data_IF_389238655449
#
_entry.id   IF_389238655449
#
_cell.length_a   1.000
_cell.length_b   1.000
_cell.length_c   1.000
_cell.angle_alpha   90.00
_cell.angle_beta   90.00
_cell.angle_gamma   90.00
#
_symmetry.space_group_name_H-M   'P 1'
#
loop_
_entity.id
_entity.type
_entity.pdbx_description
1 polymer ?
#
# COMPACT_ATOMS: atom_id res chain seq x y z
N UNK A 1 -34.21 -34.84 38.90
CA UNK A 1 -34.96 -34.47 37.64
C UNK A 1 -33.88 -33.37 37.25
N UNK A 2 -33.20 -33.84 36.01
CA UNK A 2 -32.37 -33.38 35.20
C UNK A 2 -32.02 -31.86 35.15
N UNK A 3 -30.77 -31.44 34.99
CA UNK A 3 -30.66 -30.47 33.96
C UNK A 3 -29.40 -30.42 33.92
N UNK A 4 -28.27 -30.70 33.19
CA UNK A 4 -26.90 -30.37 32.74
C UNK A 4 -26.78 -29.26 32.36
N UNK A 5 -25.80 -28.30 32.77
CA UNK A 5 -25.13 -27.10 31.72
C UNK A 5 -23.46 -27.70 31.83
N UNK A 6 -22.79 -28.06 31.35
CA UNK A 6 -22.54 -27.59 29.70
C UNK A 6 -21.22 -26.46 30.22
N UNK A 7 -19.94 -27.44 29.36
CA UNK A 7 -18.29 -26.78 29.25
C UNK A 7 -18.87 -25.72 28.90
N UNK A 8 -18.04 -24.17 29.36
CA UNK A 8 -17.56 -22.99 28.44
C UNK A 8 -16.09 -22.92 28.37
N UNK A 9 -15.98 -24.17 26.94
CA UNK A 9 -14.54 -23.68 26.09
C UNK A 9 -14.59 -21.95 25.58
N UNK A 10 -13.71 -21.02 26.68
CA UNK A 10 -13.12 -20.06 26.56
C UNK A 10 -12.49 -19.83 25.21
N UNK A 11 -12.80 -19.65 23.44
CA UNK A 11 -12.29 -19.36 22.50
C UNK A 11 -11.56 -17.70 22.91
N UNK A 12 -10.69 -17.59 23.56
CA UNK A 12 -10.05 -16.55 23.13
C UNK A 12 -9.33 -16.36 21.44
N UNK A 13 -9.89 -15.13 21.19
CA UNK A 13 -9.68 -14.98 19.46
C UNK A 13 -8.18 -14.93 19.97
N UNK A 14 -7.12 -15.08 19.14
CA UNK A 14 -5.84 -14.78 18.77
C UNK A 14 -6.27 -13.51 17.90
N UNK A 15 -6.22 -12.14 18.47
CA UNK A 15 -5.55 -11.22 17.70
C UNK A 15 -4.12 -11.51 16.89
N UNK A 16 -4.18 -11.85 15.70
CA UNK A 16 -2.71 -11.55 14.95
C UNK A 16 -2.29 -9.88 14.94
N UNK A 17 -1.73 -9.48 15.74
CA UNK A 17 -1.48 -7.71 15.72
C UNK A 17 0.32 -8.61 14.77
N UNK A 18 -0.44 -8.18 13.53
CA UNK A 18 1.27 -7.70 13.20
C UNK A 18 2.10 -6.24 13.27
N UNK A 19 2.78 -6.29 14.11
CA UNK A 19 4.10 -5.41 14.83
C UNK A 19 4.99 -5.23 13.43
N UNK A 20 5.06 -4.14 13.09
CA UNK A 20 5.96 -3.47 12.04
C UNK A 20 6.37 -2.21 12.69
N UNK A 21 7.71 -1.92 12.66
CA UNK A 21 8.61 -0.58 12.85
C UNK A 21 7.72 0.60 13.88
N UNK A 22 9.03 0.73 14.94
CA UNK A 22 8.66 1.44 16.33
C UNK A 22 8.67 3.05 15.26
N UNK A 23 7.00 3.92 15.57
CA UNK A 23 6.88 5.22 15.79
C UNK A 23 6.40 5.83 16.85
N UNK A 24 6.86 7.02 17.04
CA UNK A 24 6.46 7.55 18.59
C UNK A 24 5.04 7.99 18.30
N UNK A 25 4.44 7.62 19.96
CA UNK A 25 3.07 7.73 20.04
C UNK A 25 2.51 8.86 19.59
N UNK A 26 1.89 9.18 18.18
CA UNK A 26 0.91 10.30 18.20
C UNK A 26 0.59 10.85 16.57
N UNK A 27 1.49 10.12 15.65
CA UNK A 27 1.62 10.32 13.72
C UNK A 27 0.50 9.12 13.15
N UNK A 28 -0.65 9.65 13.25
CA UNK A 28 -2.06 8.75 12.46
C UNK A 28 -1.97 8.64 11.57
N UNK A 29 -1.63 7.31 10.57
CA UNK A 29 -1.37 7.43 9.28
C UNK A 29 -2.37 6.63 8.94
N UNK A 30 -2.75 7.50 7.50
CA UNK A 30 -4.15 7.09 7.16
C UNK A 30 -3.98 6.15 6.02
N UNK A 31 -4.86 5.42 5.53
CA UNK A 31 -5.04 4.37 4.43
C UNK A 31 -5.68 4.56 3.42
N UNK A 32 -5.64 4.58 1.83
CA UNK A 32 -6.75 5.11 1.15
C UNK A 32 -6.28 3.53 -0.08
N UNK A 33 -7.47 3.00 -0.74
CA UNK A 33 -7.11 1.67 -1.92
C UNK A 33 -8.01 2.70 -2.67
N UNK A 34 -7.23 2.49 -4.06
CA UNK A 34 -8.04 2.77 -5.14
C UNK A 34 -7.76 1.69 -6.61
N UNK A 35 -8.57 1.78 -7.28
CA UNK A 35 -9.08 0.89 -8.20
C UNK A 35 -8.39 1.72 -9.50
N UNK A 36 -7.47 1.01 -10.59
CA UNK A 36 -6.90 1.42 -11.31
C UNK A 36 -6.55 0.32 -12.51
N UNK A 37 -6.75 1.37 -13.74
CA UNK A 37 -6.64 0.85 -14.94
C UNK A 37 -5.24 0.15 -15.19
N UNK A 38 -4.13 0.48 -14.73
CA UNK A 38 -2.97 0.36 -14.37
C UNK A 38 -2.35 0.58 -13.21
N UNK A 39 -1.95 -0.26 -12.14
CA UNK A 39 -1.21 -0.30 -10.65
C UNK A 39 0.10 -0.03 -11.09
N UNK A 40 0.80 -0.68 -11.83
CA UNK A 40 2.57 0.17 -12.09
C UNK A 40 2.68 1.78 -12.15
N UNK A 41 1.74 2.06 -13.27
CA UNK A 41 1.59 3.54 -13.48
C UNK A 41 0.88 4.11 -12.27
N UNK A 42 0.07 3.71 -11.48
CA UNK A 42 -1.01 4.17 -10.43
C UNK A 42 -0.02 4.30 -9.21
N UNK A 43 1.23 3.25 -8.77
CA UNK A 43 2.21 3.20 -7.13
C UNK A 43 2.61 4.23 -7.80
N UNK A 44 3.13 4.03 -8.92
CA UNK A 44 4.61 4.74 -9.51
C UNK A 44 3.72 6.63 -8.57
N UNK A 45 2.84 6.60 -9.65
CA UNK A 45 2.13 8.17 -9.52
C UNK A 45 1.69 8.50 -7.87
N UNK A 46 1.62 7.86 -7.41
CA UNK A 46 0.70 8.01 -5.65
C UNK A 46 1.97 8.25 -5.05
N UNK A 47 3.21 7.54 -5.43
CA UNK A 47 4.27 7.05 -4.22
C UNK A 47 5.44 8.18 -4.69
N UNK A 48 4.59 9.67 -5.57
CA UNK A 48 5.84 10.78 -6.07
C UNK A 48 4.70 11.54 -4.84
N UNK A 49 3.42 11.65 -4.27
CA UNK A 49 3.02 12.67 -3.49
C UNK A 49 3.65 12.95 -2.46
N UNK A 50 3.97 14.38 -1.95
CA UNK A 50 4.67 14.40 -0.90
C UNK A 50 3.53 14.32 0.39
N UNK A 51 4.27 13.31 1.84
CA UNK A 51 3.36 12.52 2.33
C UNK A 51 2.60 11.67 2.11
N UNK A 52 3.15 10.88 1.38
CA UNK A 52 2.99 9.49 0.94
C UNK A 52 3.87 8.82 1.39
N UNK A 53 3.58 7.59 2.50
CA UNK A 53 5.18 6.98 3.37
C UNK A 53 5.09 5.33 2.22
N UNK A 54 4.15 4.95 2.19
CA UNK A 54 4.13 3.88 1.60
C UNK A 54 3.26 3.31 0.33
N UNK A 55 3.54 2.70 -0.64
CA UNK A 55 2.24 1.98 -1.40
C UNK A 55 2.31 0.56 -1.92
N UNK A 56 1.47 -0.29 -2.05
CA UNK A 56 1.32 -1.32 -2.56
C UNK A 56 0.29 -1.62 -3.26
N UNK A 57 0.51 -2.67 -4.51
CA UNK A 57 -0.19 -3.35 -5.47
C UNK A 57 -0.75 -3.97 -5.33
N UNK A 58 -1.89 -5.06 -6.01
CA UNK A 58 -2.83 -5.69 -5.82
C UNK A 58 -3.81 -5.68 -6.95
N UNK A 59 -4.75 -7.14 -6.72
CA UNK A 59 -5.41 -7.52 -7.55
C UNK A 59 -7.08 -7.21 -6.36
N UNK A 60 -8.60 -6.84 -6.37
CA UNK A 60 -9.55 -6.88 -5.77
C UNK A 60 -10.52 -6.87 -6.76
N UNK A 61 -11.90 -7.81 -7.01
CA UNK A 61 -12.82 -8.16 -7.63
C UNK A 61 -12.42 -8.20 -9.26
N UNK A 62 -10.80 -8.74 -9.59
CA UNK A 62 -10.85 -8.53 -11.10
C UNK A 62 -9.91 -6.81 -11.73
N UNK A 63 -9.79 -5.82 -10.80
CA UNK A 63 -9.38 -4.89 -11.03
C UNK A 63 -8.25 -4.93 -10.50
N UNK A 64 -7.48 -4.08 -11.09
CA UNK A 64 -5.95 -3.75 -10.16
C UNK A 64 -5.86 -2.81 -9.65
N UNK A 65 -5.63 -2.75 -8.16
CA UNK A 65 -5.55 -1.60 -7.04
C UNK A 65 -4.20 -1.43 -6.59
N UNK A 66 -3.87 0.15 -5.86
CA UNK A 66 -3.27 0.62 -5.14
C UNK A 66 -3.63 0.89 -3.72
N UNK A 67 -3.26 0.49 -2.87
CA UNK A 67 -3.45 0.64 -1.31
C UNK A 67 -1.73 1.67 -1.33
N UNK A 68 -2.21 2.66 -0.51
CA UNK A 68 -1.48 4.27 0.17
C UNK A 68 -1.69 4.05 1.47
N UNK A 69 -0.83 4.26 2.24
CA UNK A 69 -0.20 4.85 3.52
C UNK A 69 0.02 6.24 3.60
N UNK A 70 -0.48 7.27 4.12
CA UNK A 70 -0.32 8.87 3.72
C UNK A 70 -0.11 9.50 5.16
N UNK A 71 0.36 10.41 5.64
CA UNK A 71 0.46 11.18 6.58
C UNK A 71 -0.60 12.26 6.07
N UNK A 72 -1.45 12.38 7.08
CA UNK A 72 -2.99 13.29 6.72
C UNK A 72 -2.57 14.97 7.25
N UNK A 73 -1.63 14.93 7.97
CA UNK A 73 -0.98 16.48 8.23
C UNK A 73 -0.29 16.93 6.53
N UNK A 74 0.43 16.40 5.73
CA UNK A 74 0.82 16.40 4.55
C UNK A 74 0.45 16.37 3.67
N UNK A 75 -0.39 15.37 3.40
CA UNK A 75 -1.62 15.17 2.13
C UNK A 75 -3.14 14.83 2.42
N UNK A 76 -3.86 14.74 1.69
CA UNK A 76 -5.36 14.25 1.70
C UNK A 76 -5.43 13.34 0.45
N UNK A 77 -6.70 12.52 0.52
CA UNK A 77 -7.22 11.71 -0.46
C UNK A 77 -7.57 12.67 -1.97
N UNK A 78 -8.09 14.26 -2.13
CA UNK A 78 -8.23 15.16 -2.69
C UNK A 78 -6.62 15.05 -3.46
N UNK A 79 -5.52 15.12 -3.26
CA UNK A 79 -4.23 15.45 -3.58
C UNK A 79 -3.61 14.20 -4.42
N UNK A 80 -4.33 13.10 -3.67
CA UNK A 80 -3.74 11.50 -4.22
C UNK A 80 -4.81 11.38 -5.56
N UNK A 81 -6.38 11.98 -5.40
CA UNK A 81 -6.87 11.50 -6.75
C UNK A 81 -6.77 12.70 -7.79
N UNK A 82 -6.12 13.78 -7.31
CA UNK A 82 -5.92 14.52 -8.32
C UNK A 82 -4.87 14.50 -8.59
N UNK A 83 -3.29 13.68 -8.39
CA UNK A 83 -2.22 13.23 -9.00
C UNK A 83 -3.07 11.76 -9.90
N UNK A 84 -3.40 11.08 -9.47
CA UNK A 84 -4.36 9.91 -9.94
C UNK A 84 -4.89 9.96 -11.49
N UNK A 85 -5.68 11.01 -11.47
CA UNK A 85 -6.38 11.66 -12.30
C UNK A 85 -5.29 12.40 -13.75
N UNK A 86 -4.76 12.65 -13.34
CA UNK A 86 -3.95 13.43 -14.25
C UNK A 86 -3.11 12.74 -15.62
N UNK A 87 -2.90 11.17 -14.93
CA UNK A 87 -1.90 10.00 -15.31
C UNK A 87 -3.24 9.22 -15.85
N UNK A 88 -4.50 9.42 -16.17
CA UNK A 88 -5.68 8.86 -16.46
C UNK A 88 -5.36 7.38 -16.22
N UNK A 89 -4.96 7.28 -15.29
CA UNK A 89 -4.57 5.58 -14.48
C UNK A 89 -5.84 5.05 -13.54
N UNK A 90 -6.88 5.97 -12.86
CA UNK A 90 -7.61 5.26 -12.31
C UNK A 90 -8.97 5.75 -12.79
N UNK A 91 -9.92 4.79 -11.39
CA UNK A 91 -11.11 4.66 -12.08
C UNK A 91 -12.12 5.10 -10.64
N UNK A 92 -11.58 4.75 -9.35
CA UNK A 92 -12.48 4.48 -8.60
C UNK A 92 -11.61 4.44 -7.29
N UNK A 93 -12.11 5.00 -6.34
CA UNK A 93 -12.15 4.96 -4.30
C UNK A 93 -12.72 3.70 -3.76
N UNK A 94 -12.31 2.39 -3.57
CA UNK A 94 -12.10 1.32 -2.96
C UNK A 94 -12.51 1.43 -1.28
N UNK A 95 -13.30 1.49 -0.95
CA UNK A 95 -13.79 1.35 0.46
C UNK A 95 -13.89 0.12 0.81
N UNK A 96 -13.07 0.32 2.70
CA UNK A 96 -13.34 -1.14 3.20
C UNK A 96 -14.96 -1.45 4.26
N UNK A 97 -15.35 -2.51 4.22
CA UNK A 97 -16.43 -2.69 4.94
C UNK A 97 -16.44 -1.39 5.94
N UNK A 98 -17.78 -1.23 6.31
CA UNK A 98 -17.77 -0.08 6.85
C UNK A 98 -17.13 1.55 7.26
N UNK A 99 -16.41 1.42 6.29
CA UNK A 99 -15.99 2.59 5.26
C UNK A 99 -16.88 3.58 4.84
N UNK A 100 -16.83 5.00 5.34
CA UNK A 100 -17.77 5.86 5.00
C UNK A 100 -17.26 6.57 3.44
N UNK A 101 -18.23 7.19 2.57
CA UNK A 101 -17.69 7.66 1.53
C UNK A 101 -17.10 9.39 1.31
N UNK A 102 -16.01 9.85 1.27
CA UNK A 102 -15.15 11.08 2.07
C UNK A 102 -16.26 11.84 0.96
N UNK A 103 -17.06 12.82 2.02
CA UNK A 103 -17.38 13.75 2.27
C UNK A 103 -17.19 14.89 0.86
N UNK A 104 -18.11 15.27 -0.03
CA UNK A 104 -17.07 16.89 -0.99
C UNK A 104 -16.38 15.92 -2.24
N UNK A 105 -16.08 15.37 -1.86
CA UNK A 105 -15.49 14.99 -3.09
C UNK A 105 -15.72 13.74 -4.07
N UNK A 106 -15.62 14.50 -5.22
CA UNK A 106 -16.22 13.99 -6.29
C UNK A 106 -15.04 13.00 -6.92
N UNK A 107 -15.50 11.54 -6.94
CA UNK A 107 -15.38 9.98 -6.85
C UNK A 107 -16.10 9.06 -7.19
N UNK A 108 -16.00 7.99 -8.12
CA UNK A 108 -16.16 6.94 -7.38
C UNK A 108 -16.29 6.24 -6.93
N UNK A 109 -17.04 5.98 -6.26
CA UNK A 109 -17.13 4.87 -5.09
C UNK A 109 -16.94 3.35 -5.45
N UNK A 110 -16.38 2.70 -5.15
CA UNK A 110 -16.64 0.92 -4.73
C UNK A 110 -16.38 0.60 -3.17
N UNK A 111 -17.43 -0.54 -3.02
CA UNK A 111 -17.46 -0.82 -1.64
C UNK A 111 -16.81 -2.25 -1.81
N UNK A 112 -15.48 -2.39 -1.01
CA UNK A 112 -15.30 -3.85 -0.95
C UNK A 112 -15.63 -5.02 -0.49
N UNK A 113 -15.78 -5.98 -1.32
CA UNK A 113 -16.25 -7.42 -1.36
C UNK A 113 -15.13 -8.34 -0.98
N UNK A 114 -15.21 -8.83 0.12
CA UNK A 114 -14.24 -9.77 -0.02
C UNK A 114 -12.42 -9.57 0.55
N UNK A 115 -11.52 -10.07 0.50
CA UNK A 115 -9.91 -9.13 0.52
C UNK A 115 -9.23 -9.00 -0.53
N UNK A 116 -8.52 -8.21 -0.66
CA UNK A 116 -7.54 -7.51 -1.57
C UNK A 116 -6.41 -8.46 -2.08
N UNK A 117 -5.92 -9.03 -3.05
CA UNK A 117 -4.38 -9.69 -3.10
C UNK A 117 -3.36 -8.97 -3.56
N UNK A 118 -2.55 -8.77 -2.29
CA UNK A 118 -1.62 -8.00 -2.94
C UNK A 118 0.01 -8.42 -3.62
N UNK A 119 0.43 -7.99 -4.29
CA UNK A 119 1.28 -8.64 -4.61
C UNK A 119 2.84 -8.19 -3.55
N UNK A 120 3.84 -8.86 -3.56
CA UNK A 120 4.96 -8.69 -2.85
C UNK A 120 5.39 -7.36 -3.99
N UNK A 121 5.86 -6.13 -3.00
CA UNK A 121 6.83 -5.23 -4.12
C UNK A 121 8.02 -5.22 -4.94
N UNK A 122 8.76 -6.39 -4.55
CA UNK A 122 10.14 -6.29 -4.87
C UNK A 122 9.37 -6.69 -6.59
N UNK A 123 8.59 -7.37 -7.09
CA UNK A 123 8.20 -7.75 -8.34
C UNK A 123 7.79 -6.47 -8.95
N UNK A 124 7.85 -5.92 -8.60
CA UNK A 124 7.80 -4.46 -9.66
C UNK A 124 9.44 -4.16 -10.71
N UNK A 125 10.35 -4.38 -9.34
CA UNK A 125 11.36 -4.22 -10.24
C UNK A 125 12.04 -5.06 -10.87
N UNK A 126 11.40 -6.34 -11.13
CA UNK A 126 11.74 -7.25 -12.53
C UNK A 126 12.16 -6.58 -13.30
N UNK A 127 11.30 -5.94 -13.78
CA UNK A 127 10.87 -4.96 -14.98
C UNK A 127 12.28 -4.37 -15.51
N UNK A 128 12.46 -3.73 -14.49
CA UNK A 128 13.24 -2.46 -14.70
C UNK A 128 14.90 -2.83 -14.55
N UNK A 129 14.86 -3.02 -13.19
CA UNK A 129 15.87 -2.95 -12.42
C UNK A 129 16.13 -4.59 -11.75
N UNK A 130 16.02 -5.69 -12.68
CA UNK A 130 16.23 -7.30 -11.55
C UNK A 130 17.58 -7.00 -11.28
N UNK A 131 18.78 -6.51 -11.06
CA UNK A 131 19.69 -6.60 -10.16
C UNK A 131 19.44 -6.13 -8.64
N UNK A 132 18.23 -5.12 -8.30
CA UNK A 132 17.65 -5.17 -7.16
C UNK A 132 17.02 -6.58 -6.33
N UNK A 133 16.49 -7.20 -7.57
CA UNK A 133 15.83 -8.60 -6.96
C UNK A 133 16.55 -9.61 -5.76
N UNK A 134 17.99 -9.47 -6.56
CA UNK A 134 18.86 -10.26 -5.76
C UNK A 134 19.34 -9.85 -4.00
N UNK A 135 18.90 -8.44 -4.11
CA UNK A 135 19.55 -7.86 -2.80
C UNK A 135 18.63 -8.24 -1.47
N UNK A 136 17.77 -8.85 -1.39
CA UNK A 136 17.11 -9.30 -0.44
C UNK A 136 15.99 -8.05 0.19
N UNK A 137 16.10 -7.19 -0.57
CA UNK A 137 15.39 -6.06 -0.32
C UNK A 137 14.08 -6.32 0.68
N UNK A 138 14.34 -5.42 2.27
CA UNK A 138 12.68 -5.59 2.73
C UNK A 138 11.64 -4.75 1.76
N UNK A 139 10.30 -5.01 2.65
CA UNK A 139 9.14 -4.39 1.84
C UNK A 139 9.25 -2.94 1.78
N UNK A 140 9.86 -2.07 3.17
CA UNK A 140 9.53 -0.94 2.53
C UNK A 140 10.73 -0.42 1.50
N UNK A 141 11.91 -0.83 1.18
CA UNK A 141 13.16 -0.28 1.03
C UNK A 141 12.44 -0.90 -1.17
N UNK A 142 11.42 -1.87 -0.96
CA UNK A 142 11.21 -2.63 -2.41
C UNK A 142 10.14 -0.93 -2.88
N UNK A 143 9.32 -0.87 -2.02
CA UNK A 143 8.17 0.34 -2.51
C UNK A 143 8.85 1.50 -2.51
N UNK A 144 9.66 2.01 -1.88
CA UNK A 144 10.61 2.84 -2.00
C UNK A 144 11.47 2.82 -3.47
N UNK A 145 12.13 2.17 -3.76
CA UNK A 145 12.67 1.71 -5.33
C UNK A 145 11.51 1.90 -6.37
N UNK A 146 10.33 1.48 -6.12
CA UNK A 146 9.36 1.01 -6.93
C UNK A 146 8.96 2.85 -8.00
N UNK A 147 8.48 2.87 -7.09
CA UNK A 147 8.46 5.09 -7.35
C UNK A 147 9.27 5.75 -8.67
N UNK A 148 11.31 5.09 -8.15
CA UNK A 148 12.24 5.76 -8.13
C UNK A 148 12.00 5.09 -10.10
N UNK A 149 12.51 3.80 -9.88
CA UNK A 149 12.28 2.68 -10.95
C UNK A 149 11.41 3.46 -12.36
N UNK A 150 10.09 4.07 -11.85
CA UNK A 150 9.54 4.10 -13.15
C UNK A 150 9.87 5.41 -13.86
N UNK A 151 9.57 6.62 -12.89
CA UNK A 151 10.29 7.48 -13.06
C UNK A 151 11.68 8.78 -13.20
N UNK A 152 12.90 7.78 -12.78
CA UNK A 152 13.90 7.72 -12.10
C UNK A 152 14.42 9.09 -11.51
N UNK A 153 15.50 9.62 -12.15
CA UNK A 153 16.02 10.77 -10.57
C UNK A 153 17.14 10.35 -9.70
N UNK A 154 17.59 10.64 -8.91
CA UNK A 154 17.56 10.38 -7.58
C UNK A 154 17.48 9.04 -7.01
N UNK A 155 18.60 7.54 -7.11
CA UNK A 155 17.87 6.74 -6.31
C UNK A 155 17.83 7.01 -4.77
N UNK A 156 16.51 5.68 -4.23
CA UNK A 156 16.64 6.51 -2.86
C UNK A 156 17.50 5.96 -2.15
N UNK A 157 18.04 7.17 -0.90
CA UNK A 157 18.79 6.28 0.43
C UNK A 157 18.23 5.09 1.30
N UNK A 158 18.08 4.21 0.44
CA UNK A 158 17.18 3.16 1.38
C UNK A 158 18.17 1.89 1.48
N UNK A 159 19.01 1.67 0.45
CA UNK A 159 19.38 0.44 0.67
C UNK A 159 20.88 0.65 1.11
N UNK A 160 21.19 -0.34 2.26
CA UNK A 160 22.23 -0.71 3.27
C UNK A 160 23.72 -0.79 2.35
N UNK A 161 24.60 -0.45 3.35
CA UNK A 161 26.18 -0.28 2.67
C UNK A 161 26.29 -2.11 1.84
N UNK A 162 25.82 -3.43 2.54
CA UNK A 162 26.07 -4.15 1.87
C UNK A 162 25.60 -4.34 0.84
N UNK A 163 24.48 -4.23 0.70
CA UNK A 163 22.79 -4.01 -0.34
C UNK A 163 24.18 -3.40 -2.00
N UNK A 164 24.20 -2.32 -1.07
CA UNK A 164 25.06 -1.10 -2.52
C UNK A 164 26.53 -2.06 -2.31
N UNK A 165 27.13 -2.59 -2.13
CA UNK A 165 28.63 -2.66 -2.62
C UNK A 165 28.32 -4.42 -3.54
N UNK A 166 27.37 -4.80 -3.34
CA UNK A 166 26.82 -5.78 -4.74
C UNK A 166 26.21 -5.64 -5.62
N UNK A 167 25.88 -3.90 -5.57
CA UNK A 167 25.64 -3.46 -6.90
C UNK A 167 26.84 -2.76 -7.35
N UNK A 168 27.60 -2.75 -7.19
CA UNK A 168 28.82 -2.40 -7.67
C UNK A 168 30.28 -3.32 -7.85
N UNK A 169 29.79 -4.67 -7.65
CA UNK A 169 31.04 -5.83 -8.17
C UNK A 169 30.07 -6.54 -9.45
#
# INVERSE_FOLDING_TARGET
MRVSILSMLLALPVLFAFVSGARAEGEETSTATFAMYCYWTGEATVGRVEGVERSRIGHWAGREIVQVEYDPAETDLSALIGALRRQRSFDALVLGPGEEAPEGLDVEVLEAKGNPHFIPPKHSLRTRHPELLELGLSEDQAIALNSWSYFGGPMPEVLTKEQKARLSG
#
